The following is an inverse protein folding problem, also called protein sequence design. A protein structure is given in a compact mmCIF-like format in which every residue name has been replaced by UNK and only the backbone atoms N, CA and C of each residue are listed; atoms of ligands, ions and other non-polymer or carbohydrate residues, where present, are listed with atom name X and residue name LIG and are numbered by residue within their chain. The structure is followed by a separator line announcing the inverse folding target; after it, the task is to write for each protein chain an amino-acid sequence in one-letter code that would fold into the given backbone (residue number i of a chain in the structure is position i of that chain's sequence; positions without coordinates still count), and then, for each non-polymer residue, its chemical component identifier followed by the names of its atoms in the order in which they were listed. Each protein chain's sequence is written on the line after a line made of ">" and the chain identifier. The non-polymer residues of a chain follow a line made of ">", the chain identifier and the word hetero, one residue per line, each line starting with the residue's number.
data_IF_598060869067
#
_entry.id   IF_598060869067
#
_cell.length_a   1.000
_cell.length_b   1.000
_cell.length_c   1.000
_cell.angle_alpha   90.00
_cell.angle_beta   90.00
_cell.angle_gamma   90.00
#
_symmetry.space_group_name_H-M   'P 1'
#
loop_
_entity.id
_entity.type
_entity.pdbx_description
1 polymer ?
#
# COMPACT_ATOMS: atom_id res chain seq x y z
N UNK A 1 21.36 4.80 -20.85
CA UNK A 1 21.76 5.89 -20.88
C UNK A 1 20.52 7.03 -21.50
N UNK A 2 19.83 7.62 -21.08
CA UNK A 2 18.79 8.79 -21.43
C UNK A 2 19.31 10.35 -21.38
N UNK A 3 19.41 10.93 -21.80
CA UNK A 3 19.25 12.61 -21.17
C UNK A 3 17.76 12.61 -20.34
N UNK A 4 17.81 13.71 -19.64
CA UNK A 4 16.09 14.06 -19.13
C UNK A 4 14.60 14.27 -19.82
N UNK A 5 15.53 15.20 -20.79
CA UNK A 5 14.36 15.33 -22.08
C UNK A 5 14.03 14.15 -22.65
N UNK A 6 15.06 13.69 -23.02
CA UNK A 6 14.29 12.40 -24.15
C UNK A 6 13.69 11.44 -23.23
N UNK A 7 14.33 11.35 -22.02
CA UNK A 7 13.43 9.99 -21.21
C UNK A 7 11.76 10.87 -20.61
N UNK A 8 12.09 11.94 -20.63
CA UNK A 8 10.46 12.95 -20.27
C UNK A 8 9.71 12.95 -21.66
N UNK A 9 9.83 12.91 -22.73
CA UNK A 9 9.33 12.72 -23.80
C UNK A 9 8.80 11.39 -24.28
N UNK A 10 9.37 10.36 -23.39
CA UNK A 10 9.28 8.42 -23.86
C UNK A 10 8.65 8.48 -22.96
N UNK A 11 8.56 8.92 -21.73
CA UNK A 11 7.79 8.85 -20.25
C UNK A 11 6.62 8.73 -20.86
N UNK A 12 5.79 7.07 -21.22
CA UNK A 12 4.28 7.13 -20.51
C UNK A 12 4.06 6.12 -19.48
N UNK A 13 2.98 6.48 -18.70
CA UNK A 13 2.71 5.00 -18.00
C UNK A 13 1.32 4.67 -18.28
N UNK A 14 1.29 4.53 -19.56
CA UNK A 14 0.41 3.54 -19.90
C UNK A 14 0.49 2.16 -19.56
N UNK A 15 0.33 1.76 -18.34
CA UNK A 15 0.32 0.30 -17.94
C UNK A 15 -1.29 0.34 -18.86
N UNK A 16 -1.14 -0.30 -19.72
CA UNK A 16 -3.04 -0.63 -20.13
C UNK A 16 -3.33 -1.28 -19.03
N UNK A 17 -4.55 -0.71 -18.60
CA UNK A 17 -5.23 -2.25 -17.38
C UNK A 17 -5.33 -3.07 -18.44
N UNK A 18 -5.42 -4.45 -18.06
CA UNK A 18 -6.40 -5.40 -19.44
C UNK A 18 -7.64 -5.40 -18.80
N UNK A 19 -8.39 -4.59 -20.01
CA UNK A 19 -10.00 -4.55 -20.14
C UNK A 19 -10.27 -6.09 -20.37
N UNK A 20 -9.38 -6.80 -20.84
CA UNK A 20 -10.38 -8.21 -20.47
C UNK A 20 -10.22 -8.66 -19.33
N UNK A 21 -9.61 -8.61 -18.51
CA UNK A 21 -9.46 -8.95 -17.65
C UNK A 21 -11.30 -8.96 -16.51
N UNK A 22 -11.98 -7.91 -16.93
CA UNK A 22 -13.16 -7.37 -16.42
C UNK A 22 -14.09 -7.95 -16.31
N UNK A 23 -14.49 -8.79 -17.33
CA UNK A 23 -15.70 -9.83 -17.61
C UNK A 23 -15.06 -11.24 -16.80
N UNK A 24 -13.54 -11.68 -16.51
CA UNK A 24 -13.60 -12.62 -15.73
C UNK A 24 -14.03 -12.52 -14.13
N UNK A 25 -13.04 -11.15 -13.80
CA UNK A 25 -13.34 -11.02 -12.15
C UNK A 25 -14.97 -10.78 -11.79
N UNK A 26 -15.59 -10.00 -12.88
CA UNK A 26 -16.65 -10.40 -12.78
C UNK A 26 -17.74 -11.20 -12.41
N UNK A 27 -17.51 -11.88 -13.43
CA UNK A 27 -17.81 -13.34 -13.37
C UNK A 27 -17.60 -14.65 -11.74
N UNK A 28 -16.27 -14.18 -11.52
CA UNK A 28 -15.82 -14.79 -10.21
C UNK A 28 -16.11 -13.86 -9.49
N UNK A 29 -16.08 -12.90 -8.94
CA UNK A 29 -17.20 -11.76 -8.16
C UNK A 29 -19.04 -12.37 -8.15
N UNK A 30 -19.12 -12.65 -9.15
CA UNK A 30 -20.60 -13.01 -9.05
C UNK A 30 -20.87 -14.42 -8.40
N UNK A 31 -19.92 -15.14 -8.91
CA UNK A 31 -20.07 -16.50 -8.64
C UNK A 31 -20.04 -16.90 -7.12
N UNK A 32 -18.91 -16.10 -6.18
CA UNK A 32 -18.87 -16.36 -5.05
C UNK A 32 -19.98 -15.54 -4.50
N UNK A 33 -20.21 -14.76 -4.88
CA UNK A 33 -21.68 -14.02 -4.58
C UNK A 33 -22.85 -14.51 -4.43
N UNK A 34 -23.19 -15.51 -5.35
CA UNK A 34 -24.23 -16.60 -5.42
C UNK A 34 -23.67 -17.72 -4.11
N UNK A 35 -22.75 -18.43 -4.85
CA UNK A 35 -22.30 -19.51 -4.28
C UNK A 35 -21.37 -19.49 -2.68
N UNK A 36 -20.79 -18.56 -2.31
CA UNK A 36 -20.69 -18.37 -1.12
C UNK A 36 -19.10 -19.40 -0.91
N UNK A 37 -19.08 -20.24 0.44
CA UNK A 37 -17.79 -21.04 0.20
C UNK A 37 -17.33 -21.94 -0.65
N UNK A 38 -18.80 -22.16 -0.90
CA UNK A 38 -18.52 -23.63 -2.33
C UNK A 38 -18.12 -23.05 -3.72
N UNK A 39 -17.99 -22.13 -3.74
CA UNK A 39 -17.57 -21.06 -4.99
C UNK A 39 -16.21 -21.27 -4.66
N UNK A 40 -15.70 -20.83 -3.34
CA UNK A 40 -14.39 -20.48 -2.65
C UNK A 40 -13.56 -21.61 -2.74
N UNK A 41 -14.27 -22.62 -2.30
CA UNK A 41 -13.62 -24.00 -2.58
C UNK A 41 -12.98 -24.82 -3.67
N UNK A 42 -14.20 -24.44 -4.75
CA UNK A 42 -13.61 -24.48 -6.00
C UNK A 42 -12.90 -24.21 -6.69
N UNK A 43 -12.48 -22.33 -6.27
CA UNK A 43 -11.50 -22.13 -6.92
C UNK A 43 -9.80 -22.22 -6.77
N UNK A 44 -9.97 -22.29 -4.91
CA UNK A 44 -8.96 -23.01 -4.41
C UNK A 44 -8.38 -24.59 -5.29
N UNK A 45 -9.39 -25.55 -5.54
CA UNK A 45 -9.25 -26.31 -6.45
C UNK A 45 -8.46 -25.73 -7.80
N UNK A 46 -9.21 -25.34 -8.40
CA UNK A 46 -8.98 -24.78 -10.15
C UNK A 46 -7.52 -23.41 -9.98
N UNK A 47 -7.31 -22.66 -9.27
CA UNK A 47 -6.44 -21.96 -9.66
C UNK A 47 -5.42 -22.19 -8.63
N UNK A 48 -5.50 -22.37 -7.63
CA UNK A 48 -4.77 -22.99 -6.60
C UNK A 48 -4.05 -24.72 -6.61
N UNK A 49 -4.91 -25.21 -7.14
CA UNK A 49 -4.70 -26.37 -7.35
C UNK A 49 -4.53 -27.78 -5.68
N UNK A 50 -5.34 -26.87 -5.14
CA UNK A 50 -5.43 -27.20 -3.27
C UNK A 50 -6.47 -27.68 -2.92
N UNK A 51 -6.66 -28.88 -3.03
CA UNK A 51 -8.17 -29.19 -1.86
C UNK A 51 -8.39 -28.55 -0.68
N UNK A 52 -9.26 -27.49 0.11
CA UNK A 52 -9.48 -26.98 1.00
C UNK A 52 -10.64 -27.70 1.64
N UNK A 53 -11.04 -28.61 2.70
CA UNK A 53 -12.06 -28.49 3.32
C UNK A 53 -12.48 -27.76 4.43
N UNK A 54 -11.60 -27.10 5.16
CA UNK A 54 -12.10 -26.24 5.92
C UNK A 54 -11.60 -24.89 5.67
N UNK A 55 -11.67 -23.72 5.60
CA UNK A 55 -11.31 -22.51 4.85
C UNK A 55 -10.70 -21.57 5.68
N UNK A 56 -11.08 -22.25 7.05
CA UNK A 56 -10.59 -20.93 7.95
C UNK A 56 -9.43 -22.09 8.65
N UNK A 57 -8.05 -21.16 9.30
CA UNK A 57 -7.05 -21.38 9.87
C UNK A 57 -7.44 -21.20 11.12
N UNK A 58 -7.25 -22.49 11.99
CA UNK A 58 -7.79 -22.51 13.83
C UNK A 58 -6.69 -21.29 14.74
N UNK A 59 -7.25 -21.12 15.50
CA UNK A 59 -6.37 -20.10 16.32
C UNK A 59 -5.17 -20.98 17.02
N UNK A 60 -4.85 -22.36 16.98
CA UNK A 60 -4.78 -23.09 17.96
C UNK A 60 -3.34 -23.54 16.70
N UNK A 61 -3.56 -23.56 15.45
CA UNK A 61 -2.52 -23.81 14.18
C UNK A 61 -1.61 -22.56 14.39
N UNK A 62 -2.41 -21.14 14.20
CA UNK A 62 -1.87 -20.28 14.34
C UNK A 62 -1.13 -19.84 15.51
N UNK A 63 -1.45 -19.98 16.78
CA UNK A 63 -0.11 -20.22 17.84
C UNK A 63 0.70 -21.16 17.38
N UNK A 64 0.81 -22.37 17.17
CA UNK A 64 1.72 -23.40 16.89
C UNK A 64 2.96 -23.36 15.98
N UNK A 65 2.17 -22.44 14.95
CA UNK A 65 3.30 -22.43 13.55
C UNK A 65 4.01 -20.91 14.39
N UNK A 66 3.70 -20.22 15.45
CA UNK A 66 4.72 -19.18 16.62
C UNK A 66 5.25 -19.99 17.24
N UNK A 67 5.04 -20.67 17.62
CA UNK A 67 5.56 -21.69 18.78
C UNK A 67 7.05 -22.40 18.29
N UNK A 68 6.56 -23.14 16.99
CA UNK A 68 7.51 -23.81 16.25
C UNK A 68 8.72 -23.22 15.56
N UNK A 69 8.43 -21.57 15.37
CA UNK A 69 9.70 -21.40 14.50
C UNK A 69 11.28 -20.98 15.68
N UNK A 70 12.18 -20.53 14.78
CA UNK A 70 13.42 -20.47 15.40
C UNK A 70 13.92 -19.49 16.00
N UNK A 71 14.19 -18.93 17.02
CA UNK A 71 14.02 -18.07 17.87
C UNK A 71 14.59 -16.59 17.65
N UNK A 72 15.53 -16.53 16.34
CA UNK A 72 16.18 -15.34 15.16
C UNK A 72 14.86 -15.10 14.98
N UNK A 73 14.39 -16.30 13.80
CA UNK A 73 12.92 -15.26 13.25
C UNK A 73 11.59 -14.85 14.29
N UNK A 74 11.55 -15.71 15.49
CA UNK A 74 10.54 -14.80 16.14
C UNK A 74 11.14 -13.76 16.90
N UNK A 75 12.73 -13.34 17.14
CA UNK A 75 13.07 -12.29 17.39
C UNK A 75 13.20 -11.23 16.19
N UNK A 76 13.07 -11.52 14.79
CA UNK A 76 13.32 -10.26 13.80
C UNK A 76 11.35 -10.37 13.77
N UNK A 77 10.51 -10.81 13.77
CA UNK A 77 9.16 -10.63 13.60
C UNK A 77 8.99 -9.32 14.64
N UNK A 78 9.29 -10.08 15.78
CA UNK A 78 9.01 -9.37 16.84
C UNK A 78 9.15 -7.74 16.53
N UNK A 79 10.99 -7.42 16.24
CA UNK A 79 11.53 -6.34 16.22
C UNK A 79 10.96 -5.67 15.17
N UNK A 80 10.36 -6.11 14.40
CA UNK A 80 9.77 -5.30 12.93
C UNK A 80 8.63 -5.15 13.22
N UNK A 81 7.24 -5.50 14.03
CA UNK A 81 6.22 -5.71 14.92
C UNK A 81 6.45 -4.19 16.15
N UNK A 82 6.96 -4.00 16.55
CA UNK A 82 7.26 -3.37 17.75
C UNK A 82 7.88 -1.75 17.01
N UNK A 83 8.85 -1.99 15.93
CA UNK A 83 9.21 -0.34 15.42
C UNK A 83 7.74 0.17 14.60
N UNK A 84 7.16 -0.96 13.92
CA UNK A 84 5.93 -1.06 12.57
C UNK A 84 5.03 0.11 13.95
N UNK A 85 4.76 -0.30 15.09
CA UNK A 85 3.82 -0.08 15.90
C UNK A 85 4.18 0.94 16.35
N UNK A 86 5.41 1.41 17.07
CA UNK A 86 6.07 2.71 17.61
C UNK A 86 5.55 3.90 16.75
N UNK A 87 6.07 3.87 15.30
CA UNK A 87 5.88 4.67 14.28
C UNK A 87 4.34 4.91 14.22
N UNK A 88 3.62 4.19 14.07
CA UNK A 88 2.08 4.16 13.39
C UNK A 88 1.45 4.80 14.95
N UNK A 89 2.14 4.47 16.41
CA UNK A 89 1.23 5.36 17.40
C UNK A 89 1.54 6.64 17.11
N UNK A 90 2.82 6.65 16.77
CA UNK A 90 3.43 8.50 17.04
C UNK A 90 2.55 9.20 15.79
N UNK A 91 2.11 8.51 15.08
CA UNK A 91 1.69 9.49 13.37
C UNK A 91 -0.08 9.84 13.71
N UNK A 92 -0.96 8.58 14.72
CA UNK A 92 -2.08 8.51 14.91
C UNK A 92 -2.90 9.87 15.19
N UNK A 93 -4.00 10.14 14.01
CA UNK A 93 -4.79 10.84 14.44
C UNK A 93 -5.72 10.72 15.93
N UNK A 94 -5.46 11.53 16.93
CA UNK A 94 -6.17 11.74 18.10
C UNK A 94 -7.36 12.56 18.26
N UNK A 95 -8.85 12.02 18.95
CA UNK A 95 -9.96 12.94 18.97
C UNK A 95 -8.68 14.29 20.86
N UNK A 96 -9.12 15.01 20.05
CA UNK A 96 -8.43 15.89 21.16
C UNK A 96 -8.95 16.61 22.27
N UNK A 97 -9.09 16.73 23.28
CA UNK A 97 -9.78 17.57 24.29
C UNK A 97 -9.81 19.11 23.72
N UNK A 98 -11.31 19.10 23.52
CA UNK A 98 -11.37 20.69 22.89
C UNK A 98 -12.32 21.63 23.90
N UNK A 99 -12.05 23.16 23.92
CA UNK A 99 -12.65 23.80 24.70
C UNK A 99 -13.98 23.86 24.13
N UNK A 100 -15.28 24.26 25.24
CA UNK A 100 -16.59 24.53 24.81
C UNK A 100 -16.68 25.65 24.02
N UNK A 101 -15.86 26.79 23.39
CA UNK A 101 -15.67 27.64 22.62
C UNK A 101 -15.45 26.74 21.19
N UNK A 102 -14.70 25.65 20.78
CA UNK A 102 -15.10 24.90 19.47
C UNK A 102 -15.94 24.67 18.90
N UNK A 103 -16.66 25.01 18.35
CA UNK A 103 -17.81 24.89 17.49
C UNK A 103 -18.03 23.99 16.43
N UNK A 104 -16.88 24.17 15.98
CA UNK A 104 -16.39 22.78 14.37
C UNK A 104 -15.24 22.50 14.65
N UNK A 105 -15.21 20.93 14.66
CA UNK A 105 -14.22 19.95 15.23
C UNK A 105 -14.24 18.73 14.07
N UNK A 106 -13.53 17.83 14.46
CA UNK A 106 -13.33 16.31 13.53
C UNK A 106 -13.13 15.20 14.95
N UNK A 107 -14.15 14.47 14.79
CA UNK A 107 -13.98 13.18 15.82
C UNK A 107 -13.71 12.10 14.55
N UNK A 108 -12.24 11.04 15.33
CA UNK A 108 -11.91 9.86 14.46
C UNK A 108 -12.59 8.65 15.31
N UNK A 109 -12.70 7.67 14.58
CA UNK A 109 -13.64 6.48 15.17
C UNK A 109 -12.53 5.27 14.28
N UNK A 110 -11.93 3.70 14.53
CA UNK A 110 -11.25 2.89 13.60
C UNK A 110 -12.67 2.35 13.21
N UNK A 111 -12.54 2.03 11.79
CA UNK A 111 -13.00 1.08 11.08
C UNK A 111 -13.99 -0.29 12.13
N UNK A 112 -14.61 -1.32 11.67
CA UNK A 112 -15.49 -2.01 12.61
C UNK A 112 -14.57 -2.95 12.51
N UNK A 113 -14.04 -3.50 10.62
CA UNK A 113 -13.68 -4.67 10.47
C UNK A 113 -13.12 -4.84 9.65
N UNK A 114 -11.50 -5.06 9.34
CA UNK A 114 -10.62 -4.72 8.09
C UNK A 114 -10.12 -6.29 7.51
N UNK A 115 -10.56 -6.75 5.82
CA UNK A 115 -9.73 -7.80 5.38
C UNK A 115 -8.36 -7.55 4.89
N UNK A 116 -7.24 -8.12 5.29
CA UNK A 116 -6.09 -7.79 4.59
C UNK A 116 -5.80 -9.36 3.77
N UNK A 117 -5.16 -9.26 2.68
CA UNK A 117 -5.01 -9.56 1.39
C UNK A 117 -3.50 -9.96 2.00
N UNK A 118 -2.86 -11.25 1.91
CA UNK A 118 -1.33 -11.64 2.17
C UNK A 118 -1.35 -12.31 0.79
N UNK A 119 -0.45 -12.10 -0.13
CA UNK A 119 0.04 -12.51 -1.45
C UNK A 119 0.77 -14.12 -0.72
N UNK A 120 0.58 -14.83 -1.35
CA UNK A 120 1.18 -16.30 -1.55
C UNK A 120 2.12 -16.30 -2.84
N UNK A 121 2.38 -18.05 -2.69
CA UNK A 121 3.32 -18.60 -3.95
C UNK A 121 4.84 -18.84 -3.72
N UNK A 122 5.26 -18.18 -4.65
CA UNK A 122 6.72 -18.76 -4.42
C UNK A 122 7.63 -18.15 -3.67
N UNK A 123 7.15 -17.31 -2.60
CA UNK A 123 7.61 -16.47 -1.70
C UNK A 123 6.46 -16.30 -0.46
N UNK A 124 6.95 -16.35 0.76
CA UNK A 124 6.30 -16.05 1.90
C UNK A 124 6.34 -14.54 2.36
N UNK A 125 5.52 -13.84 2.65
CA UNK A 125 5.22 -12.38 3.07
C UNK A 125 4.68 -12.34 4.64
N UNK A 126 5.55 -12.52 5.36
CA UNK A 126 4.95 -12.26 7.12
C UNK A 126 5.15 -10.71 7.14
N UNK A 127 5.80 -9.66 6.55
CA UNK A 127 5.89 -8.29 6.49
C UNK A 127 4.88 -7.88 5.63
N UNK A 128 3.97 -8.56 4.92
CA UNK A 128 2.65 -7.86 4.67
C UNK A 128 1.92 -8.08 5.79
N UNK A 129 1.86 -8.92 6.27
CA UNK A 129 1.07 -8.78 7.40
C UNK A 129 1.34 -8.16 8.66
N UNK A 130 2.72 -7.97 9.16
CA UNK A 130 3.15 -7.11 10.39
C UNK A 130 2.75 -5.33 9.45
N UNK A 131 2.74 -5.02 8.49
CA UNK A 131 2.84 -4.10 7.27
C UNK A 131 1.44 -3.39 7.57
N UNK A 132 0.28 -4.19 7.39
CA UNK A 132 -0.86 -4.35 7.44
C UNK A 132 -1.57 -4.33 8.94
N UNK A 133 -1.73 -5.46 9.84
CA UNK A 133 -2.34 -5.75 10.59
C UNK A 133 -2.03 -5.11 12.03
N UNK A 134 -0.59 -4.91 12.32
CA UNK A 134 -0.25 -3.61 13.25
C UNK A 134 -0.69 -2.30 12.96
N UNK A 135 -1.18 -1.69 11.70
CA UNK A 135 -1.72 -0.33 11.81
C UNK A 135 -2.96 -0.46 11.90
N UNK A 136 -3.85 -1.32 11.53
CA UNK A 136 -5.42 -1.93 11.70
C UNK A 136 -5.36 -1.83 13.66
N UNK A 137 -4.59 -2.54 14.03
CA UNK A 137 -4.38 -2.97 15.47
C UNK A 137 -3.90 -1.63 16.41
N UNK A 138 -3.27 -1.02 15.82
CA UNK A 138 -2.94 0.72 16.46
C UNK A 138 -3.87 1.46 16.16
N UNK A 139 -5.28 1.21 15.09
CA UNK A 139 -6.19 2.21 14.86
C UNK A 139 -7.16 1.40 16.10
N UNK A 140 -6.81 0.66 16.58
CA UNK A 140 -8.13 -0.24 17.44
C UNK A 140 -9.34 -1.18 16.52
N UNK A 141 -9.20 -1.35 15.58
CA UNK A 141 -10.17 -2.12 14.40
C UNK A 141 -10.46 -3.36 15.80
N UNK A 142 -11.75 -3.25 15.29
CA UNK A 142 -12.33 -4.40 16.58
C UNK A 142 -12.10 -6.30 15.16
N UNK A 143 -12.52 -6.03 14.14
CA UNK A 143 -12.04 -7.65 13.35
C UNK A 143 -11.03 -7.16 12.39
N UNK A 144 -10.20 -7.80 12.77
CA UNK A 144 -9.05 -8.10 11.66
C UNK A 144 -9.09 -9.29 10.81
N UNK A 145 -9.48 -9.30 9.71
CA UNK A 145 -9.18 -10.96 8.82
C UNK A 145 -8.33 -10.91 7.56
N UNK A 146 -7.30 -12.08 7.97
CA UNK A 146 -6.77 -11.94 6.86
C UNK A 146 -6.94 -13.03 5.91
N UNK A 147 -6.86 -12.85 5.00
CA UNK A 147 -7.13 -14.07 3.58
C UNK A 147 -5.80 -14.18 2.68
N UNK A 148 -5.32 -15.61 2.57
CA UNK A 148 -4.16 -16.00 1.90
C UNK A 148 -4.08 -16.77 0.57
N UNK A 149 -3.64 -17.04 -0.20
CA UNK A 149 -3.53 -18.49 -1.16
C UNK A 149 -3.42 -19.89 0.04
N UNK A 150 -4.23 -20.90 -0.61
CA UNK A 150 -3.67 -22.30 0.00
C UNK A 150 -2.56 -22.37 -0.72
N UNK A 151 -1.86 -23.15 0.01
CA UNK A 151 -0.56 -24.24 -0.77
C UNK A 151 -0.90 -25.63 0.00
N UNK A 152 0.09 -26.62 -1.27
CA UNK A 152 0.24 -27.96 -0.76
C UNK A 152 0.22 -28.08 0.73
N UNK A 153 1.23 -27.82 1.28
CA UNK A 153 1.93 -27.66 2.38
C UNK A 153 1.40 -27.02 3.84
N UNK A 154 -0.08 -26.07 3.12
CA UNK A 154 -0.09 -25.41 4.16
C UNK A 154 0.56 -24.28 4.15
N UNK A 155 -0.58 -22.48 4.75
CA UNK A 155 -0.05 -21.65 4.62
C UNK A 155 1.22 -21.86 5.68
N UNK A 156 2.20 -20.80 4.99
CA UNK A 156 3.75 -20.41 5.80
C UNK A 156 3.67 -20.27 7.02
N UNK A 157 4.32 -20.86 7.95
CA UNK A 157 4.81 -20.68 9.62
C UNK A 157 4.77 -19.59 9.56
N UNK A 158 5.69 -18.70 8.65
CA UNK A 158 6.09 -17.37 9.21
C UNK A 158 4.68 -16.31 8.58
N UNK A 159 3.92 -16.65 8.35
CA UNK A 159 2.73 -15.83 7.94
C UNK A 159 2.14 -15.97 9.20
N UNK A 160 1.61 -17.34 9.32
CA UNK A 160 0.37 -17.29 10.72
C UNK A 160 1.04 -16.85 12.19
N UNK A 161 2.69 -16.69 12.04
CA UNK A 161 3.33 -16.38 13.37
C UNK A 161 3.03 -14.88 13.54
N UNK A 162 3.09 -14.05 12.07
CA UNK A 162 2.75 -12.98 12.05
C UNK A 162 1.61 -12.26 12.56
N UNK A 163 0.81 -13.06 11.99
CA UNK A 163 -0.59 -13.44 11.96
C UNK A 163 -0.98 -13.04 13.84
N UNK A 164 -0.30 -14.08 14.73
CA UNK A 164 -0.23 -14.90 16.13
C UNK A 164 0.30 -13.14 16.59
N UNK A 165 1.22 -12.86 16.34
CA UNK A 165 2.26 -11.83 16.98
C UNK A 165 1.01 -10.29 16.84
N UNK A 166 0.43 -10.30 15.98
CA UNK A 166 -0.37 -9.17 15.71
C UNK A 166 -1.90 -8.87 16.29
N UNK A 167 -2.46 -10.41 16.57
CA UNK A 167 -3.53 -10.48 17.05
C UNK A 167 -4.62 -10.71 16.02
N UNK A 168 -4.41 -11.09 14.66
CA UNK A 168 -4.99 -11.19 14.34
C UNK A 168 -6.81 -12.05 14.28
N UNK A 169 -7.96 -11.84 13.95
CA UNK A 169 -9.10 -12.47 14.23
C UNK A 169 -8.99 -13.36 13.97
N UNK A 170 -9.25 -13.65 12.82
CA UNK A 170 -9.46 -14.89 11.87
C UNK A 170 -8.34 -15.33 10.50
N UNK A 171 -7.99 -15.94 10.22
CA UNK A 171 -6.91 -16.21 9.14
C UNK A 171 -7.65 -17.23 8.04
N UNK A 172 -7.97 -17.31 6.65
CA UNK A 172 -8.38 -17.74 6.02
C UNK A 172 -7.70 -17.90 4.69
N UNK A 173 -7.29 -19.35 4.19
CA UNK A 173 -7.01 -19.91 3.32
C UNK A 173 -7.46 -19.77 1.97
N UNK A 174 -7.49 -18.89 1.18
CA UNK A 174 -8.28 -18.41 0.23
C UNK A 174 -7.81 -17.05 -0.62
N UNK A 175 -7.09 -17.57 -1.84
CA UNK A 175 -6.46 -16.60 -2.58
C UNK A 175 -7.63 -15.60 -4.08
N UNK A 176 -6.67 -14.37 -4.59
CA UNK A 176 -7.28 -14.52 -5.54
C UNK A 176 -8.02 -13.23 -6.15
N UNK A 177 -8.61 -13.13 -6.66
CA UNK A 177 -10.52 -12.55 -6.59
C UNK A 177 -11.44 -12.84 -5.96
N UNK A 178 -11.39 -14.35 -6.36
CA UNK A 178 -12.49 -14.69 -5.16
C UNK A 178 -12.26 -14.70 -3.10
N UNK A 179 -11.47 -14.27 -3.37
CA UNK A 179 -11.19 -13.54 -1.92
C UNK A 179 -11.11 -12.30 -1.89
N UNK A 180 -11.02 -11.66 -2.52
CA UNK A 180 -11.83 -10.11 -2.46
C UNK A 180 -13.00 -10.11 -2.79
N UNK A 181 -13.62 -10.97 -3.13
CA UNK A 181 -15.27 -10.82 -3.36
C UNK A 181 -16.26 -11.58 -2.13
N UNK A 182 -15.05 -12.22 -1.75
CA UNK A 182 -15.90 -12.75 0.03
C UNK A 182 -15.63 -11.70 1.17
N UNK A 183 -14.68 -11.32 1.37
CA UNK A 183 -14.16 -10.20 1.96
C UNK A 183 -15.29 -8.91 1.60
N UNK A 184 -16.32 -8.68 0.41
CA UNK A 184 -17.29 -7.81 0.19
C UNK A 184 -18.38 -8.50 0.44
N UNK A 185 -18.88 -9.60 0.08
CA UNK A 185 -19.90 -9.84 0.57
C UNK A 185 -20.93 -10.26 1.55
N UNK A 186 -19.51 -11.23 2.19
CA UNK A 186 -19.38 -12.36 3.05
C UNK A 186 -19.81 -13.70 2.38
N UNK A 187 -19.36 -14.96 3.59
CA UNK A 187 -19.94 -15.82 2.76
C UNK A 187 -20.11 -16.75 4.24
N UNK A 188 -20.66 -17.94 4.20
CA UNK A 188 -21.09 -18.88 5.13
C UNK A 188 -19.94 -18.98 6.19
N UNK A 189 -18.88 -18.59 6.09
CA UNK A 189 -17.28 -18.46 7.37
C UNK A 189 -16.52 -17.34 7.08
N UNK A 190 -16.42 -16.91 5.85
CA UNK A 190 -15.68 -15.57 5.73
C UNK A 190 -16.46 -14.24 5.90
N UNK A 191 -16.09 -12.95 7.18
CA UNK A 191 -17.10 -12.32 7.05
C UNK A 191 -17.15 -11.00 6.23
N UNK A 192 -18.38 -10.23 5.96
CA UNK A 192 -18.04 -9.28 5.52
C UNK A 192 -17.21 -7.84 6.15
N UNK A 193 -16.19 -7.48 5.29
CA UNK A 193 -15.15 -6.27 5.95
C UNK A 193 -15.61 -4.98 5.28
N UNK A 194 -15.06 -4.04 6.12
CA UNK A 194 -15.60 -2.45 5.68
C UNK A 194 -14.09 -2.18 4.76
N UNK A 195 -12.82 -2.51 4.91
CA UNK A 195 -12.28 -1.87 4.06
C UNK A 195 -11.68 -3.29 3.67
N UNK A 196 -10.81 -3.10 2.55
CA UNK A 196 -9.82 -4.30 2.18
C UNK A 196 -7.98 -3.82 1.87
N UNK A 197 -7.39 -4.09 2.25
CA UNK A 197 -5.85 -3.94 2.30
C UNK A 197 -4.65 -4.95 1.90
N UNK A 198 -3.87 -4.39 1.40
CA UNK A 198 -2.81 -5.21 0.75
C UNK A 198 -2.31 -5.86 -0.65
N UNK A 199 -0.98 -5.43 -0.98
CA UNK A 199 -0.76 -6.04 -1.89
C UNK A 199 -1.52 -7.03 -2.42
N UNK A 200 -1.35 -7.37 -4.38
CA UNK A 200 -1.58 -8.92 -4.63
C UNK A 200 -1.43 -8.64 -6.40
N UNK A 201 -1.74 -9.40 -6.99
CA UNK A 201 -1.64 -9.89 -8.62
C UNK A 201 -2.74 -9.11 -9.18
N UNK A 202 -2.04 -8.80 -10.56
CA UNK A 202 -3.67 -8.53 -11.14
C UNK A 202 -5.13 -8.53 -10.84
N UNK A 203 -4.97 -9.79 -10.29
CA UNK A 203 -6.74 -10.12 -10.41
C UNK A 203 -7.34 -9.63 -9.22
N UNK A 204 -6.56 -9.96 -8.37
CA UNK A 204 -6.76 -8.67 -6.84
C UNK A 204 -6.65 -7.81 -7.03
N UNK A 205 -5.48 -6.62 -7.85
CA UNK A 205 -5.83 -5.58 -8.04
C UNK A 205 -7.25 -5.27 -8.67
N UNK A 206 -7.75 -5.90 -10.09
CA UNK A 206 -9.08 -5.84 -10.68
C UNK A 206 -10.12 -6.18 -9.57
N UNK A 207 -9.97 -7.27 -8.93
CA UNK A 207 -11.47 -7.21 -7.93
C UNK A 207 -11.38 -5.92 -6.71
N UNK A 208 -10.53 -5.83 -6.58
CA UNK A 208 -10.57 -4.27 -5.41
C UNK A 208 -11.46 -2.87 -6.27
N UNK A 209 -10.64 -2.86 -7.66
CA UNK A 209 -11.19 -1.88 -8.10
C UNK A 209 -12.31 -1.98 -8.18
N UNK A 210 -13.13 -3.51 -8.91
CA UNK A 210 -13.98 -3.94 -9.51
C UNK A 210 -15.33 -3.47 -7.98
N UNK A 211 -14.95 -3.72 -7.14
CA UNK A 211 -15.98 -3.96 -5.94
C UNK A 211 -15.50 -2.59 -4.88
N UNK A 212 -15.09 -1.63 -5.62
CA UNK A 212 -14.72 -0.44 -4.79
C UNK A 212 -15.93 0.58 -4.83
N UNK A 213 -16.45 0.97 -3.63
CA UNK A 213 -17.49 1.53 -3.22
C UNK A 213 -18.46 0.69 -2.30
N UNK A 214 -18.44 -0.93 -2.79
CA UNK A 214 -19.36 -1.90 -1.87
C UNK A 214 -18.40 -1.92 -0.92
N UNK A 215 -17.39 -2.24 -0.60
CA UNK A 215 -16.34 -2.20 0.29
C UNK A 215 -15.03 -0.88 -0.01
N UNK A 216 -14.62 -0.39 1.18
CA UNK A 216 -13.40 0.52 0.94
C UNK A 216 -12.09 -0.26 0.39
N UNK A 217 -11.04 0.32 0.07
CA UNK A 217 -9.68 -0.13 -0.70
C UNK A 217 -8.50 0.38 0.08
N UNK A 218 -7.42 0.16 -0.05
CA UNK A 218 -6.38 0.79 0.18
C UNK A 218 -6.09 1.65 -1.52
N UNK A 219 -5.56 0.91 -2.19
CA UNK A 219 -5.16 1.51 -3.82
C UNK A 219 -4.80 0.31 -4.46
N UNK A 220 -4.98 0.71 -5.25
CA UNK A 220 -4.93 -0.58 -6.79
C UNK A 220 -3.73 -0.29 -7.29
N UNK A 221 -2.97 -1.44 -6.44
CA UNK A 221 -1.18 -1.70 -7.34
C UNK A 221 -0.86 -2.04 -8.46
N UNK A 222 0.06 -1.12 -8.86
CA UNK A 222 0.85 -1.64 -10.63
C UNK A 222 1.61 -2.40 -10.56
N UNK A 223 2.82 -2.48 -10.78
CA UNK A 223 4.43 -2.99 -10.68
C UNK A 223 5.22 -2.29 -10.02
N UNK A 224 5.76 -2.77 -8.90
CA UNK A 224 6.83 -1.69 -7.84
C UNK A 224 7.90 -1.27 -8.48
N UNK A 225 8.30 0.04 -7.98
CA UNK A 225 8.77 0.78 -8.83
C UNK A 225 10.11 1.51 -8.25
N UNK A 226 11.56 1.74 -8.17
CA UNK A 226 12.01 2.77 -7.42
C UNK A 226 12.75 3.85 -8.44
N UNK A 227 12.88 5.48 -7.69
CA UNK A 227 13.89 5.88 -8.64
C UNK A 227 14.67 6.40 -7.31
N UNK A 228 15.82 6.59 -7.69
CA UNK A 228 17.40 7.01 -7.31
C UNK A 228 17.94 8.20 -8.10
N UNK A 229 18.32 9.25 -7.08
CA UNK A 229 19.05 10.41 -6.99
C UNK A 229 20.56 9.75 -6.53
N UNK A 230 21.83 10.33 -7.68
CA UNK A 230 22.79 10.15 -6.71
C UNK A 230 24.02 10.47 -7.45
N UNK A 231 24.83 10.96 -6.67
CA UNK A 231 25.85 11.56 -6.99
C UNK A 231 27.55 10.67 -6.89
N UNK A 232 28.69 11.68 -7.00
CA UNK A 232 29.85 11.13 -6.87
C UNK A 232 30.33 10.18 -5.68
N UNK A 233 29.26 10.58 -4.25
CA UNK A 233 29.56 10.32 -3.29
C UNK A 233 28.62 9.20 -3.00
N UNK A 234 27.69 8.34 -3.88
CA UNK A 234 27.11 7.01 -3.38
C UNK A 234 27.78 6.16 -3.18
N UNK A 235 27.52 4.97 -2.82
CA UNK A 235 28.72 3.62 -3.16
C UNK A 235 27.74 2.79 -4.20
N UNK A 236 28.29 2.62 -5.63
CA UNK A 236 27.71 2.43 -6.45
C UNK A 236 27.66 0.96 -6.38
N UNK A 237 28.44 0.38 -5.46
CA UNK A 237 28.21 -0.97 -5.46
C UNK A 237 26.65 -1.56 -4.56
N UNK A 238 26.00 -0.92 -3.59
CA UNK A 238 25.38 -0.87 -3.01
C UNK A 238 24.08 -0.41 -3.88
N UNK A 239 24.39 0.94 -4.33
CA UNK A 239 23.33 1.18 -5.61
C UNK A 239 22.78 0.13 -6.50
N UNK A 240 24.02 -0.73 -7.03
CA UNK A 240 23.73 -2.10 -7.39
C UNK A 240 22.53 -2.76 -7.22
N UNK A 241 22.95 -3.40 -5.99
CA UNK A 241 21.59 -3.99 -4.78
C UNK A 241 20.04 -3.66 -4.29
N UNK A 242 20.51 -2.13 -4.37
CA UNK A 242 18.76 -1.53 -4.71
C UNK A 242 18.11 -1.40 -5.99
N UNK A 243 19.12 -1.67 -6.94
CA UNK A 243 18.51 -1.67 -8.36
C UNK A 243 18.03 -3.14 -8.12
N UNK A 244 18.36 -4.07 -7.68
CA UNK A 244 18.57 -5.82 -8.10
C UNK A 244 17.36 -6.04 -7.18
N UNK A 245 17.43 -5.68 -5.94
CA UNK A 245 16.12 -5.72 -5.04
C UNK A 245 15.02 -5.02 -5.00
N UNK A 246 14.79 -4.45 -6.38
CA UNK A 246 13.31 -3.71 -6.75
C UNK A 246 13.33 -4.67 -7.90
N UNK A 247 14.29 -4.99 -8.63
CA UNK A 247 14.13 -5.70 -9.95
C UNK A 247 13.87 -7.41 -10.46
N UNK A 248 13.98 -7.45 -8.62
CA UNK A 248 13.66 -9.14 -8.53
C UNK A 248 12.36 -9.35 -8.13
N UNK A 249 11.32 -8.14 -7.64
CA UNK A 249 10.12 -8.49 -7.23
C UNK A 249 8.95 -9.02 -8.29
N UNK A 250 9.33 -8.33 -9.85
CA UNK A 250 8.68 -8.77 -11.04
C UNK A 250 9.25 -8.71 -12.01
N UNK A 251 9.04 -9.38 -13.78
CA UNK A 251 9.67 -9.11 -14.63
C UNK A 251 9.25 -7.31 -15.17
N UNK A 252 8.30 -6.82 -14.69
CA UNK A 252 7.77 -5.21 -14.61
C UNK A 252 7.94 -4.76 -13.79
N UNK A 253 8.69 -4.87 -12.77
CA UNK A 253 9.31 -3.86 -12.02
C UNK A 253 10.22 -2.72 -12.66
N UNK A 254 10.45 -1.30 -12.29
CA UNK A 254 11.11 -0.60 -12.75
C UNK A 254 11.93 0.11 -12.04
N UNK A 255 13.25 0.80 -12.13
CA UNK A 255 13.79 1.19 -11.68
C UNK A 255 14.93 2.42 -12.53
N UNK A 256 14.81 3.35 -12.06
CA UNK A 256 15.51 4.67 -12.46
C UNK A 256 16.36 5.67 -11.45
N UNK A 257 17.46 5.61 -12.56
CA UNK A 257 18.67 5.96 -11.46
C UNK A 257 18.80 7.56 -12.75
N UNK A 258 19.11 8.90 -11.52
CA UNK A 258 19.10 9.63 -12.04
C UNK A 258 20.37 10.39 -11.47
N UNK A 259 21.19 11.33 -12.01
CA UNK A 259 22.46 11.84 -11.82
C UNK A 259 22.79 13.38 -13.05
N UNK A 260 23.18 14.13 -11.96
CA UNK A 260 23.92 15.33 -13.05
C UNK A 260 25.41 14.35 -13.36
N UNK A 261 26.05 13.88 -13.22
CA UNK A 261 27.23 13.20 -13.50
C UNK A 261 26.79 11.66 -14.46
N UNK A 262 26.50 12.03 -15.44
CA UNK A 262 27.36 11.35 -16.98
C UNK A 262 27.92 10.02 -16.29
N UNK A 263 29.24 10.39 -15.77
CA UNK A 263 30.35 9.35 -15.43
C UNK A 263 29.64 8.27 -14.41
N UNK A 264 29.49 8.89 -13.22
CA UNK A 264 28.61 7.93 -12.39
C UNK A 264 27.85 7.42 -12.75
N UNK A 265 26.82 7.24 -14.19
CA UNK A 265 26.05 6.54 -14.61
C UNK A 265 26.82 5.85 -15.71
N UNK A 266 27.43 6.02 -16.38
CA UNK A 266 28.11 4.87 -16.93
C UNK A 266 29.13 3.68 -16.14
N UNK A 267 29.88 4.52 -14.52
CA UNK A 267 30.06 3.24 -14.21
C UNK A 267 29.15 2.51 -13.70
N UNK A 268 28.34 3.04 -13.15
CA UNK A 268 27.01 2.01 -12.44
C UNK A 268 26.56 1.07 -13.64
N UNK A 269 26.29 1.15 -14.94
CA UNK A 269 25.99 0.83 -15.79
C UNK A 269 26.96 -0.44 -16.29
N UNK A 270 27.98 -0.37 -15.85
CA UNK A 270 29.22 -1.30 -16.32
C UNK A 270 29.53 -2.26 -14.88
N UNK A 271 28.89 -1.56 -13.67
CA UNK A 271 29.20 -2.46 -12.67
C UNK A 271 27.28 -3.48 -12.59
N UNK A 272 26.45 -3.16 -12.52
CA UNK A 272 25.11 -4.00 -12.97
C UNK A 272 25.65 -5.02 -14.18
N UNK A 273 26.30 -4.71 -15.07
CA UNK A 273 26.31 -5.31 -16.38
C UNK A 273 27.75 -6.84 -15.45
N UNK A 274 28.31 -6.51 -15.05
CA UNK A 274 29.02 -7.21 -14.46
C UNK A 274 28.68 -8.39 -13.40
N UNK A 275 27.46 -7.73 -12.27
CA UNK A 275 26.69 -8.53 -11.49
C UNK A 275 25.77 -9.41 -11.63
N UNK A 276 24.94 -9.04 -12.90
CA UNK A 276 23.87 -9.13 -13.54
C UNK A 276 24.01 -10.90 -13.40
N UNK A 277 24.88 -11.28 -14.01
CA UNK A 277 24.85 -13.14 -14.60
C UNK A 277 25.04 -13.24 -13.09
N UNK A 278 25.53 -13.38 -11.77
CA UNK A 278 25.58 -13.86 -10.68
C UNK A 278 24.48 -13.90 -9.79
N UNK A 279 23.30 -13.42 -10.15
CA UNK A 279 22.36 -12.50 -9.34
C UNK A 279 21.10 -13.51 -8.96
N UNK A 280 20.59 -13.94 -7.90
CA UNK A 280 19.60 -15.08 -7.41
C UNK A 280 17.88 -14.45 -8.27
N UNK A 281 17.75 -15.27 -8.66
CA UNK A 281 16.44 -14.82 -9.38
C UNK A 281 16.49 -14.39 -10.74
N UNK A 282 17.51 -15.32 -11.77
CA UNK A 282 18.37 -13.72 -12.65
C UNK A 282 17.02 -13.72 -13.89
N UNK A 283 16.10 -15.01 -13.68
CA UNK A 283 15.53 -14.65 -14.95
C UNK A 283 14.39 -13.64 -14.91
N UNK A 284 14.58 -13.44 -13.99
CA UNK A 284 13.17 -12.23 -13.32
C UNK A 284 13.93 -10.69 -13.52
N UNK A 285 15.03 -10.83 -12.59
CA UNK A 285 16.17 -9.72 -12.76
C UNK A 285 16.15 -9.03 -14.14
N UNK A 286 17.14 -10.24 -14.65
CA UNK A 286 17.39 -9.58 -16.15
C UNK A 286 16.36 -9.21 -17.30
N UNK A 287 15.32 -9.46 -16.95
CA UNK A 287 14.20 -9.14 -17.75
C UNK A 287 13.77 -7.48 -17.17
N UNK A 288 13.34 -7.60 -15.86
CA UNK A 288 13.29 -6.32 -15.16
C UNK A 288 14.46 -5.55 -15.76
N UNK A 289 15.33 -5.60 -15.74
CA UNK A 289 16.64 -4.56 -16.21
C UNK A 289 16.81 -4.71 -17.74
N UNK A 290 16.26 -5.19 -18.14
CA UNK A 290 16.96 -5.34 -20.29
C UNK A 290 15.57 -4.59 -20.74
N UNK A 291 14.19 -4.43 -19.92
CA UNK A 291 13.15 -3.54 -20.36
C UNK A 291 12.90 -2.63 -19.73
N UNK A 292 12.92 -2.66 -18.30
CA UNK A 292 12.48 -1.07 -17.39
C UNK A 292 13.46 -0.64 -16.40
N UNK A 293 14.76 -0.79 -17.10
CA UNK A 293 15.77 -0.14 -16.14
C UNK A 293 16.49 1.14 -17.05
N UNK A 294 16.40 2.19 -16.45
CA UNK A 294 16.25 3.94 -17.38
C UNK A 294 17.55 4.41 -16.59
N UNK A 295 18.72 4.63 -16.89
CA UNK A 295 19.95 5.53 -16.43
C UNK A 295 19.28 6.89 -17.25
N UNK A 296 19.31 8.07 -16.29
CA UNK A 296 18.93 9.45 -17.04
C UNK A 296 20.07 10.41 -16.22
N UNK A 297 20.52 11.05 -17.31
CA UNK A 297 21.37 12.42 -17.36
C UNK A 297 20.40 12.93 -17.04
N UNK A 298 20.58 14.06 -15.96
CA UNK A 298 20.14 15.31 -15.85
C UNK A 298 20.93 16.46 -15.68
N UNK A 299 21.09 17.32 -16.13
CA UNK A 299 21.72 18.69 -16.46
C UNK A 299 22.24 19.63 -15.20
N UNK A 300 21.11 19.42 -14.35
CA UNK A 300 21.43 19.80 -13.27
C UNK A 300 20.42 19.35 -11.80
N UNK A 301 20.10 20.20 -10.55
CA UNK A 301 19.89 19.52 -9.55
C UNK A 301 17.77 19.58 -10.17
N UNK A 302 17.40 20.92 -10.53
CA UNK A 302 15.98 21.39 -10.97
C UNK A 302 15.68 20.28 -11.58
N UNK A 303 16.16 19.64 -12.76
CA UNK A 303 16.05 18.68 -13.64
C UNK A 303 15.82 17.44 -12.78
N UNK A 304 16.88 17.11 -11.80
CA UNK A 304 16.82 15.72 -11.18
C UNK A 304 15.60 15.41 -10.63
N UNK A 305 15.16 16.89 -9.49
CA UNK A 305 13.69 16.85 -9.15
C UNK A 305 12.72 16.90 -10.07
N UNK A 306 12.81 17.39 -11.39
CA UNK A 306 11.63 17.83 -12.17
C UNK A 306 11.35 16.08 -12.59
N UNK A 307 12.51 15.59 -12.91
CA UNK A 307 12.38 13.99 -13.40
C UNK A 307 11.75 12.86 -11.97
N UNK A 308 12.23 13.10 -11.22
CA UNK A 308 11.73 12.54 -9.72
C UNK A 308 10.31 12.69 -9.47
N UNK A 309 9.98 13.95 -9.54
CA UNK A 309 8.49 14.02 -9.76
C UNK A 309 7.70 14.48 -10.61
N UNK A 310 7.82 14.06 -11.84
CA UNK A 310 7.38 13.18 -13.08
C UNK A 310 6.92 11.69 -13.33
N UNK A 311 8.32 11.00 -12.44
CA UNK A 311 8.12 9.55 -11.88
C UNK A 311 7.40 9.57 -11.31
N UNK A 312 6.86 9.91 -10.40
CA UNK A 312 6.36 9.95 -9.15
C UNK A 312 6.32 8.45 -8.61
N UNK A 313 7.59 8.17 -8.44
CA UNK A 313 7.60 6.21 -7.49
C UNK A 313 7.02 6.06 -6.42
N UNK A 314 7.22 4.57 -6.36
CA UNK A 314 6.63 4.01 -5.15
C UNK A 314 7.80 4.53 -4.01
N UNK A 315 9.03 4.23 -4.27
CA UNK A 315 10.25 4.60 -3.76
C UNK A 315 11.32 5.52 -4.12
N UNK A 316 11.59 6.54 -3.54
CA UNK A 316 12.48 7.08 -3.82
C UNK A 316 13.70 7.41 -3.08
N UNK A 317 14.89 7.17 -3.24
CA UNK A 317 16.16 7.21 -2.77
C UNK A 317 16.94 8.34 -2.99
N UNK A 318 17.41 9.03 -2.20
CA UNK A 318 18.45 10.12 -2.32
C UNK A 318 19.97 10.06 -2.10
N UNK A 319 20.91 9.86 -2.28
CA UNK A 319 21.99 9.18 -2.08
C UNK A 319 23.24 9.91 -2.86
N UNK A 320 23.22 10.96 -2.38
CA UNK A 320 24.39 12.66 -2.74
C UNK A 320 24.90 13.23 -1.43
N UNK A 321 25.74 13.88 -1.48
CA UNK A 321 26.87 14.19 -0.14
C UNK A 321 25.55 15.33 0.47
N UNK A 322 24.79 16.32 -0.30
CA UNK A 322 24.12 17.24 0.20
C UNK A 322 22.03 16.93 0.11
N UNK A 323 21.42 15.80 0.76
CA UNK A 323 20.11 15.44 0.33
C UNK A 323 19.19 17.07 0.62
N UNK A 324 18.98 17.31 1.63
CA UNK A 324 18.41 18.37 2.51
C UNK A 324 17.92 19.26 1.15
N UNK A 325 18.22 19.44 0.36
CA UNK A 325 17.15 20.52 -0.84
C UNK A 325 16.28 19.78 -2.00
N UNK A 326 16.89 18.24 -1.69
CA UNK A 326 15.65 17.40 -2.67
C UNK A 326 14.93 16.63 -1.75
N UNK A 327 15.14 17.10 -0.36
CA UNK A 327 13.74 16.92 0.63
C UNK A 327 12.67 17.51 0.03
N UNK A 328 13.30 18.80 0.28
CA UNK A 328 12.47 19.97 0.07
C UNK A 328 11.47 20.15 -1.22
N UNK A 329 12.31 19.82 -2.57
CA UNK A 329 11.94 19.59 -3.74
C UNK A 329 11.36 18.43 -4.33
N UNK A 330 11.26 17.56 -3.81
CA UNK A 330 11.02 16.12 -4.55
C UNK A 330 9.80 15.99 -3.08
N UNK A 331 8.03 16.41 -3.84
CA UNK A 331 6.96 15.90 -3.90
C UNK A 331 6.29 14.88 -3.66
N UNK A 332 6.42 14.28 -4.86
CA UNK A 332 5.32 13.06 -5.40
C UNK A 332 6.13 12.12 -5.30
N UNK A 333 6.18 11.12 -4.30
CA UNK A 333 6.88 9.34 -3.90
C UNK A 333 5.94 8.90 -2.53
N UNK A 334 5.99 7.83 -2.96
CA UNK A 334 5.13 6.98 -2.09
C UNK A 334 6.40 6.69 -0.78
N UNK A 335 7.38 6.05 -0.78
CA UNK A 335 8.50 6.70 0.40
C UNK A 335 9.37 7.14 -0.11
N UNK A 336 9.96 7.98 1.13
CA UNK A 336 11.61 8.70 0.74
C UNK A 336 12.81 7.92 1.95
N UNK A 337 13.90 7.64 1.03
CA UNK A 337 14.52 6.62 1.33
C UNK A 337 15.80 8.02 1.44
N UNK A 338 16.72 8.32 2.50
CA UNK A 338 17.71 9.34 2.63
C UNK A 338 19.43 8.73 2.99
N UNK A 339 19.94 8.96 2.28
CA UNK A 339 21.58 8.57 2.53
C UNK A 339 22.08 6.89 2.80
N UNK A 340 22.96 6.70 2.57
CA UNK A 340 23.83 5.50 2.39
C UNK A 340 23.16 4.08 3.62
N UNK A 341 22.25 4.56 4.85
CA UNK A 341 22.34 3.27 5.86
C UNK A 341 20.16 3.15 5.87
N UNK A 342 19.98 4.01 4.65
CA UNK A 342 18.58 3.97 4.53
C UNK A 342 18.47 3.41 2.83
N UNK A 343 18.74 2.16 2.81
CA UNK A 343 18.69 1.08 1.49
C UNK A 343 16.77 0.98 1.54
N UNK A 344 16.11 0.98 0.85
CA UNK A 344 14.51 0.91 0.30
C UNK A 344 14.50 -0.30 1.37
N UNK A 345 14.56 -0.92 1.00
CA UNK A 345 14.18 -2.70 1.67
C UNK A 345 14.22 -2.50 3.26
N UNK A 346 14.92 -1.94 3.64
CA UNK A 346 14.79 -1.34 5.42
C UNK A 346 13.27 -1.22 5.49
N UNK A 347 13.07 -0.03 4.58
CA UNK A 347 11.09 0.56 4.32
C UNK A 347 10.52 -1.24 4.81
N UNK A 348 10.84 -1.87 3.66
CA UNK A 348 9.90 -3.78 3.82
C UNK A 348 9.97 -3.97 4.71
N UNK A 349 10.51 -3.98 5.84
CA UNK A 349 10.82 -4.76 6.84
C UNK A 349 10.57 -4.31 7.91
N UNK A 350 11.61 -3.04 8.42
CA UNK A 350 11.80 -2.92 9.72
C UNK A 350 11.93 -1.24 10.37
N UNK A 351 11.66 -0.65 9.64
CA UNK A 351 11.88 0.97 9.01
C UNK A 351 11.05 1.51 10.42
N UNK A 352 9.39 0.83 10.03
CA UNK A 352 8.11 1.54 10.57
C UNK A 352 7.09 1.75 10.11
N UNK A 353 7.62 2.86 8.82
CA UNK A 353 6.30 3.34 7.98
C UNK A 353 5.96 2.11 7.45
N UNK A 354 4.32 1.65 6.74
CA UNK A 354 4.13 0.45 5.96
C UNK A 354 4.96 0.78 4.29
N UNK A 355 4.79 -0.70 3.97
CA UNK A 355 5.69 -0.78 2.67
C UNK A 355 4.24 -0.69 1.78
N UNK A 356 3.62 -0.71 2.08
CA UNK A 356 2.35 -0.28 0.75
C UNK A 356 2.28 0.85 0.68
N UNK A 357 2.41 1.17 -0.73
CA UNK A 357 3.19 2.32 -0.99
C UNK A 357 2.45 2.21 -2.50
N UNK A 358 1.99 3.91 -2.87
CA UNK A 358 1.12 4.39 -4.30
C UNK A 358 2.00 3.94 -5.43
N UNK A 359 1.92 2.97 -6.19
CA UNK A 359 2.94 2.92 -6.97
C UNK A 359 1.80 3.53 -8.54
N UNK A 360 2.41 3.47 -10.20
CA UNK A 360 2.04 4.01 -10.89
C UNK A 360 1.58 5.72 -11.02
N UNK A 361 2.55 6.43 -10.45
CA UNK A 361 2.27 8.02 -10.54
C UNK A 361 0.99 8.34 -8.88
N UNK A 362 0.36 7.32 -8.77
CA UNK A 362 -0.64 7.56 -7.83
C UNK A 362 -0.35 8.70 -6.32
N UNK A 363 1.20 8.69 -5.99
CA UNK A 363 1.57 9.28 -5.25
C UNK A 363 1.42 10.86 -5.52
N UNK A 364 1.03 11.08 -6.71
CA UNK A 364 0.74 12.40 -6.86
C UNK A 364 -1.11 12.88 -6.27
N UNK A 365 -1.42 11.97 -5.42
CA UNK A 365 -2.93 12.06 -4.88
C UNK A 365 -3.84 10.88 -3.89
N UNK A 366 -2.28 10.27 -3.77
CA UNK A 366 -2.61 9.18 -2.79
C UNK A 366 -1.13 8.68 -1.89
N UNK A 367 -1.74 8.39 -0.47
CA UNK A 367 -0.37 8.19 0.13
C UNK A 367 -0.07 6.76 0.64
N UNK A 368 1.06 6.47 1.27
CA UNK A 368 1.53 5.19 2.09
C UNK A 368 0.41 4.62 3.26
N UNK A 369 0.11 3.49 2.69
CA UNK A 369 -0.82 2.62 3.87
C UNK A 369 -0.36 3.27 5.54
N UNK A 370 -1.51 3.86 6.14
CA UNK A 370 -0.84 4.14 7.58
C UNK A 370 -2.11 3.98 8.92
N UNK A 371 -1.76 4.11 9.93
CA UNK A 371 -2.84 4.19 10.96
C UNK A 371 -4.45 4.89 10.35
N UNK A 372 -4.03 6.40 9.98
CA UNK A 372 -4.88 6.81 9.63
C UNK A 372 -5.98 5.79 8.25
N UNK A 373 -5.54 5.45 7.86
CA UNK A 373 -6.14 4.96 6.37
C UNK A 373 -7.51 3.36 7.39
N UNK A 374 -6.97 3.52 8.69
CA UNK A 374 -8.08 2.50 9.70
C UNK A 374 -8.65 3.59 10.01
N UNK A 375 -8.94 4.81 10.61
CA UNK A 375 -9.76 5.42 11.00
C UNK A 375 -11.16 6.45 9.95
N UNK A 376 -12.32 6.15 10.55
CA UNK A 376 -13.39 6.92 9.88
C UNK A 376 -13.23 8.61 10.72
N UNK A 377 -13.42 9.44 10.27
CA UNK A 377 -13.41 11.29 10.17
C UNK A 377 -14.72 11.51 10.54
N UNK A 378 -15.18 12.04 10.95
CA UNK A 378 -16.72 12.82 11.27
C UNK A 378 -16.47 14.00 11.90
N UNK A 379 -17.04 15.12 11.13
CA UNK A 379 -16.82 16.44 10.92
C UNK A 379 -18.17 17.11 12.16
N UNK A 380 -18.22 17.69 13.16
CA UNK A 380 -18.92 18.09 13.75
C UNK A 380 -19.27 19.66 13.76
N UNK A 381 -20.65 19.63 14.02
CA UNK A 381 -20.71 21.34 13.96
C UNK A 381 -21.70 21.59 15.07
N UNK A 382 -21.19 22.18 16.03
CA UNK A 382 -22.24 22.57 17.53
C UNK A 382 -22.17 24.05 17.78
N UNK A 383 -23.04 24.88 16.67
CA UNK A 383 -22.56 26.25 17.27
C UNK A 383 -23.70 26.56 17.94
N UNK A 384 -22.87 27.71 18.78
CA UNK A 384 -23.90 28.64 19.79
C UNK A 384 -24.68 29.19 19.27
N UNK A 385 -25.98 29.83 19.59
CA UNK A 385 -26.65 31.01 19.52
C UNK A 385 -26.18 31.99 18.84
N UNK A 386 -25.30 32.55 19.04
CA UNK A 386 -24.53 33.52 18.90
C UNK A 386 -24.13 33.70 17.53
N UNK A 387 -23.55 32.92 17.61
CA UNK A 387 -23.19 32.30 16.43
C UNK A 387 -23.59 31.82 15.17
N UNK A 388 -24.70 31.18 15.08
CA UNK A 388 -25.63 30.79 14.43
C UNK A 388 -26.80 32.24 14.09
N UNK A 389 -26.74 33.11 14.96
CA UNK A 389 -27.66 34.70 14.11
C UNK A 389 -26.62 35.11 13.62
N UNK A 390 -25.24 35.41 13.64
CA UNK A 390 -24.37 35.87 12.33
C UNK A 390 -24.13 35.59 11.49
N UNK A 391 -24.43 34.11 11.16
CA UNK A 391 -23.91 33.76 9.89
C UNK A 391 -25.38 33.07 9.25
N UNK A 392 -26.79 33.65 9.65
CA UNK A 392 -27.90 32.55 9.64
C UNK A 392 -28.66 33.62 8.23
N UNK A 393 -28.42 35.05 8.04
CA UNK A 393 -28.22 35.91 6.99
C UNK A 393 -27.89 35.16 5.85
N UNK A 394 -26.63 35.27 5.82
CA UNK A 394 -25.62 34.26 4.24
C UNK A 394 -25.91 33.35 4.20
N UNK A 395 -26.63 32.01 4.90
CA UNK A 395 -27.02 31.18 4.84
C UNK A 395 -28.06 30.96 4.01
N UNK A 396 -28.51 31.80 4.81
CA UNK A 396 -30.49 31.80 3.78
C UNK A 396 -30.63 32.87 2.58
N UNK A 397 -29.59 33.40 2.19
CA UNK A 397 -29.43 34.05 1.34
C UNK A 397 -29.01 33.28 0.26
N UNK A 398 -27.91 32.24 0.26
CA UNK A 398 -27.19 31.30 -0.11
C UNK A 398 -28.17 30.47 -0.95
N UNK A 399 -28.84 29.86 -0.12
CA UNK A 399 -30.18 29.05 -0.17
C UNK A 399 -31.19 29.53 -1.04
N UNK A 400 -31.62 30.81 -1.52
CA UNK A 400 -32.18 31.82 -1.87
C UNK A 400 -31.73 31.49 -3.41
N UNK A 401 -30.89 32.18 -3.71
CA UNK A 401 -30.10 32.14 -4.56
C UNK A 401 -29.62 30.48 -5.52
N UNK A 402 -29.66 30.00 -4.59
CA UNK A 402 -29.71 28.10 -4.79
C UNK A 402 -31.49 27.59 -5.78
N UNK A 403 -32.29 28.66 -5.18
CA UNK A 403 -33.50 28.12 -5.30
C UNK A 403 -34.00 26.81 -4.28
N UNK A 404 -33.06 26.60 -2.96
CA UNK A 404 -33.37 25.47 -2.24
C UNK A 404 -34.57 26.06 -1.06
N UNK A 405 -35.59 26.35 -0.92
CA UNK A 405 -36.82 27.14 -0.53
C UNK A 405 -36.89 26.03 0.91
N UNK A 406 -36.63 24.92 0.77
CA UNK A 406 -36.63 24.61 2.42
C UNK A 406 -35.49 24.50 2.95
N UNK A 407 -34.33 24.64 2.70
CA UNK A 407 -32.67 25.27 2.90
C UNK A 407 -33.25 26.51 3.80
N UNK A 408 -33.60 27.81 2.89
CA UNK A 408 -33.63 28.96 3.53
C UNK A 408 -35.35 28.34 4.74
N UNK A 409 -36.28 28.11 4.94
CA UNK A 409 -37.52 27.99 5.76
C UNK A 409 -36.22 26.90 6.95
N UNK A 410 -35.61 26.25 6.61
CA UNK A 410 -34.49 25.43 7.96
C UNK A 410 -33.81 26.56 9.17
N UNK A 411 -33.51 27.59 8.12
CA UNK A 411 -32.79 28.71 9.07
C UNK A 411 -33.86 29.58 9.54
N UNK A 412 -34.45 30.21 8.63
CA UNK A 412 -35.48 31.21 9.36
C UNK A 412 -36.34 30.65 10.86
N UNK A 413 -37.10 29.49 10.82
CA UNK A 413 -37.86 29.26 11.72
C UNK A 413 -36.67 28.70 12.60
N UNK A 414 -35.70 29.08 12.69
CA UNK A 414 -34.17 28.78 13.71
C UNK A 414 -33.74 30.36 14.49
N UNK A 415 -34.18 31.39 13.72
CA UNK A 415 -34.39 33.11 14.03
C UNK A 415 -35.31 33.50 14.74
N UNK A 416 -36.70 32.37 14.99
CA UNK A 416 -37.83 33.08 15.19
C UNK A 416 -37.77 32.24 16.88
#
# INVERSE_FOLDING_TARGET
>A
MLNAQQFLNQFSLEAPLDESLYPIIRDICQEVKVHGDKALKMYNLTFDHTKTDHLEISHEQIKAAFDTLDEKTKQALQQSYERIKAYQESIKQTNQQLEESVECYEIYHPLESVGIYVPGGKASYPSTVLMTATLAQVASVENIVVVTPPQPNGVSQEVLAACYITQVNQVFQVGGAQSIAALTYGTETIPKVDKIVGPGNQFVAYAKKYLFGQVGIDQIAGPTEIALIIDDTADLDAIVYDVFAQAEHDELARTYVISEDAQVLKDLESRIAKALPNVDRYDIVSKSIANQHYLIHASNFDEACHVMNTIAPEHASIQTVNPQPYIEKVKYVGALFIGHYSPEVIGDYVAGPSHVLPTNRTARFTNGLSVNDFLTRNTVIHLSKDTFEQIADSAQHIAHVEALYNHQQSILIRQS
#
